data_IF_520794733837
#
_entry.id   IF_520794733837
#
_cell.length_a   1.000
_cell.length_b   1.000
_cell.length_c   1.000
_cell.angle_alpha   90.00
_cell.angle_beta   90.00
_cell.angle_gamma   90.00
#
_symmetry.space_group_name_H-M   'P 1'
#
loop_
_entity.id
_entity.type
_entity.pdbx_description
1 polymer ?
#
# COMPACT_ATOMS: atom_id res chain seq x y z
N UNK A 1 -5.40 6.39 25.50
CA UNK A 1 -6.03 6.64 23.87
C UNK A 1 -6.93 5.79 23.33
N UNK A 2 -8.02 6.07 22.69
CA UNK A 2 -9.69 4.94 22.51
C UNK A 2 -9.43 3.56 21.45
N UNK A 3 -8.97 2.66 21.84
CA UNK A 3 -8.88 1.72 20.96
C UNK A 3 -9.25 1.92 20.00
N UNK A 4 -10.69 2.65 19.48
CA UNK A 4 -11.20 3.09 18.16
C UNK A 4 -10.03 4.39 17.64
N UNK A 5 -9.64 5.13 17.88
CA UNK A 5 -8.36 5.98 17.76
C UNK A 5 -7.67 5.77 17.59
N UNK A 6 -6.96 4.68 18.29
CA UNK A 6 -5.64 3.98 17.84
C UNK A 6 -5.68 3.08 16.85
N UNK A 7 -7.04 2.42 15.89
CA UNK A 7 -6.91 1.67 15.11
C UNK A 7 -7.11 2.86 13.80
N UNK A 8 -7.67 3.84 13.96
CA UNK A 8 -8.06 4.73 13.11
C UNK A 8 -6.46 5.31 12.73
N UNK A 9 -5.51 5.78 13.46
CA UNK A 9 -4.27 6.41 13.33
C UNK A 9 -2.93 4.93 13.09
N UNK A 10 -3.16 3.86 13.35
CA UNK A 10 -2.50 2.90 12.95
C UNK A 10 -2.71 2.55 11.71
N UNK A 11 -3.93 2.77 10.87
CA UNK A 11 -4.43 2.18 9.58
C UNK A 11 -3.92 3.38 8.85
N UNK A 12 -3.98 4.90 9.24
CA UNK A 12 -3.48 6.08 8.53
C UNK A 12 -1.69 5.58 8.51
N UNK A 13 -1.06 5.16 9.35
CA UNK A 13 0.31 4.62 9.58
C UNK A 13 0.61 4.10 8.36
N UNK A 14 -0.14 2.96 8.57
CA UNK A 14 0.04 1.92 7.54
C UNK A 14 -0.38 2.16 5.92
N UNK A 15 -1.37 3.10 5.80
CA UNK A 15 -1.66 3.44 4.42
C UNK A 15 -0.41 4.48 3.76
N UNK A 16 -0.17 5.64 4.76
CA UNK A 16 0.93 6.54 4.40
C UNK A 16 2.34 5.82 4.26
N UNK A 17 3.00 4.70 4.85
CA UNK A 17 3.80 4.02 5.20
C UNK A 17 3.76 2.85 3.55
N UNK A 18 2.56 2.57 3.08
CA UNK A 18 2.67 1.84 2.11
C UNK A 18 2.56 3.00 0.90
N UNK A 19 2.11 3.73 0.74
CA UNK A 19 2.67 4.87 -0.36
C UNK A 19 3.70 5.22 -0.70
N UNK A 20 4.49 5.24 0.71
CA UNK A 20 6.06 5.41 0.59
C UNK A 20 6.78 4.64 -0.12
N UNK A 21 6.55 3.27 0.69
CA UNK A 21 7.63 2.31 0.39
C UNK A 21 7.20 1.50 -1.29
N UNK A 22 5.67 1.20 -1.63
CA UNK A 22 5.15 0.76 -2.79
C UNK A 22 6.13 1.36 -4.35
N UNK A 23 6.61 3.00 -4.01
CA UNK A 23 7.10 3.24 -5.55
C UNK A 23 8.61 2.87 -5.39
N UNK A 24 9.37 2.77 -3.88
CA UNK A 24 10.61 2.41 -4.09
C UNK A 24 10.64 0.95 -4.14
N UNK A 25 9.96 0.55 -3.87
CA UNK A 25 9.80 -1.30 -4.48
C UNK A 25 9.71 -1.15 -5.71
N UNK A 26 8.93 -0.42 -6.84
CA UNK A 26 8.27 -1.07 -7.96
C UNK A 26 9.85 -0.69 -9.00
N UNK A 27 10.61 1.00 -8.46
CA UNK A 27 11.82 1.12 -9.31
C UNK A 27 12.92 -0.10 -8.76
N UNK A 28 12.67 -0.38 -7.73
CA UNK A 28 13.48 -1.61 -7.23
C UNK A 28 13.85 -2.51 -7.93
N UNK A 29 12.82 -3.18 -8.08
CA UNK A 29 11.78 -4.24 -8.82
C UNK A 29 12.18 -4.26 -10.40
N UNK A 30 11.80 -2.66 -10.96
CA UNK A 30 12.72 -2.47 -12.43
C UNK A 30 13.85 -2.41 -12.78
N UNK A 31 14.71 -2.20 -11.45
CA UNK A 31 16.38 -2.07 -11.46
C UNK A 31 16.21 -3.91 -11.87
N UNK A 32 15.89 -4.49 -11.18
CA UNK A 32 16.03 -6.20 -10.92
C UNK A 32 15.49 -6.61 -12.63
N UNK A 33 14.28 -6.03 -13.34
CA UNK A 33 14.19 -6.93 -14.48
C UNK A 33 14.88 -6.20 -15.53
N UNK A 34 15.45 -5.30 -15.12
CA UNK A 34 16.79 -5.10 -16.14
C UNK A 34 17.80 -5.57 -15.99
N UNK A 35 18.41 -6.40 -14.66
CA UNK A 35 19.57 -6.88 -14.59
C UNK A 35 19.59 -8.26 -14.82
N UNK A 36 18.43 -9.02 -14.05
CA UNK A 36 18.32 -10.23 -13.65
C UNK A 36 17.48 -11.10 -14.99
N UNK A 37 17.22 -10.70 -16.23
CA UNK A 37 16.55 -11.11 -16.82
C UNK A 37 17.24 -10.97 -18.03
N UNK A 38 17.02 -11.80 -18.91
CA UNK A 38 17.98 -12.33 -20.41
C UNK A 38 17.24 -11.08 -21.60
N UNK A 39 16.35 -11.05 -21.57
CA UNK A 39 15.36 -9.82 -22.36
C UNK A 39 14.86 -9.26 -21.66
N UNK A 40 14.09 -7.53 -22.25
CA UNK A 40 13.20 -6.73 -21.78
C UNK A 40 12.09 -7.78 -21.84
N UNK A 41 11.45 -8.36 -22.42
CA UNK A 41 10.27 -9.03 -22.19
C UNK A 41 10.21 -10.00 -21.21
N UNK A 42 10.92 -11.03 -20.80
CA UNK A 42 11.25 -11.85 -19.46
C UNK A 42 10.56 -10.67 -18.23
N UNK A 43 10.02 -11.89 -17.52
CA UNK A 43 9.49 -11.57 -16.39
C UNK A 43 10.06 -12.27 -15.17
N UNK A 44 10.57 -13.69 -15.28
CA UNK A 44 11.27 -14.00 -14.52
C UNK A 44 13.18 -14.02 -14.17
N UNK A 45 12.98 -13.66 -13.11
CA UNK A 45 14.93 -13.56 -12.76
C UNK A 45 15.55 -14.68 -12.88
N UNK A 46 16.59 -14.71 -13.28
CA UNK A 46 17.19 -15.50 -13.45
C UNK A 46 18.28 -15.76 -12.02
N UNK A 47 18.26 -14.82 -11.27
CA UNK A 47 19.16 -14.62 -9.70
C UNK A 47 17.97 -15.47 -9.08
N UNK A 48 16.65 -14.96 -9.13
CA UNK A 48 16.01 -15.56 -7.65
C UNK A 48 15.04 -16.59 -7.95
N UNK A 49 14.53 -16.08 -9.88
CA UNK A 49 13.71 -17.70 -9.99
C UNK A 49 12.46 -16.41 -9.55
N UNK A 50 12.16 -15.32 -9.13
CA UNK A 50 10.74 -14.72 -8.94
C UNK A 50 10.41 -14.16 -10.23
N UNK A 51 9.10 -13.89 -10.45
CA UNK A 51 8.32 -13.30 -11.48
C UNK A 51 8.40 -12.01 -11.11
N UNK A 52 9.10 -10.71 -11.53
CA UNK A 52 9.20 -9.68 -11.23
C UNK A 52 8.39 -8.84 -11.42
N UNK A 53 7.65 -8.95 -12.85
CA UNK A 53 6.35 -8.49 -13.90
C UNK A 53 5.21 -8.79 -12.66
N UNK A 54 5.09 -9.62 -12.17
CA UNK A 54 3.92 -10.08 -10.80
C UNK A 54 4.29 -8.95 -9.94
N UNK A 55 5.33 -9.36 -9.39
CA UNK A 55 5.89 -8.22 -8.18
C UNK A 55 5.86 -6.55 -8.43
N UNK A 56 5.79 -6.36 -9.59
CA UNK A 56 5.23 -4.82 -10.24
C UNK A 56 3.83 -4.37 -9.85
N UNK A 57 3.38 -5.46 -10.39
CA UNK A 57 1.56 -5.07 -10.85
C UNK A 57 1.55 -5.47 -9.02
N UNK A 58 1.46 -6.39 -8.50
CA UNK A 58 0.91 -6.24 -7.19
C UNK A 58 1.49 -5.02 -5.92
N UNK A 59 2.56 -4.63 -6.61
CA UNK A 59 3.28 -3.23 -5.51
C UNK A 59 2.38 -2.10 -5.92
N UNK A 60 2.14 -1.96 -7.29
CA UNK A 60 1.26 -1.12 -7.91
C UNK A 60 -0.50 -0.89 -7.87
N UNK A 61 -0.90 -2.45 -7.44
CA UNK A 61 -2.80 -2.74 -6.63
C UNK A 61 -2.12 -2.22 -5.47
N UNK A 62 -1.53 -3.03 -4.69
CA UNK A 62 -1.05 -2.35 -2.75
C UNK A 62 -1.05 -0.41 -3.07
N UNK A 63 -0.21 0.18 -3.61
CA UNK A 63 -0.18 1.32 -3.90
C UNK A 63 -1.67 2.47 -4.15
N UNK A 64 -2.08 1.70 -5.00
CA UNK A 64 -3.80 2.07 -5.75
C UNK A 64 -4.48 2.22 -3.73
N UNK A 65 -4.83 0.77 -3.72
CA UNK A 65 -5.21 0.63 -2.55
C UNK A 65 -5.32 1.16 -1.18
N UNK A 66 -4.13 1.43 -0.84
CA UNK A 66 -3.67 2.64 -0.01
C UNK A 66 -4.03 3.83 -0.15
N UNK A 67 -3.90 4.28 -1.24
CA UNK A 67 -4.00 5.50 -1.67
C UNK A 67 -5.68 5.68 -1.43
N UNK A 68 -6.87 4.55 -2.16
CA UNK A 68 -8.17 4.82 -1.68
C UNK A 68 -8.73 4.80 -0.50
N UNK A 69 -7.84 3.46 0.81
CA UNK A 69 -8.06 3.97 1.97
C UNK A 69 -7.68 5.17 2.68
N UNK A 70 -6.73 5.62 2.54
CA UNK A 70 -6.08 6.99 2.95
C UNK A 70 -7.20 7.55 2.51
N UNK A 71 -8.28 8.41 1.41
CA UNK A 71 -8.84 9.39 0.69
C UNK A 71 -10.27 8.68 1.92
N UNK A 72 -10.61 7.36 1.67
CA UNK A 72 -11.67 7.24 2.57
C UNK A 72 -11.36 7.64 4.40
N UNK A 73 -10.39 6.82 4.71
CA UNK A 73 -10.35 7.20 6.18
C UNK A 73 -10.29 9.19 6.68
N UNK A 74 -9.95 9.80 5.73
CA UNK A 74 -9.76 11.28 6.30
C UNK A 74 -11.14 11.40 5.45
N UNK A 75 -11.88 11.13 4.82
CA UNK A 75 -13.72 11.50 4.26
C UNK A 75 -14.66 10.96 5.75
N UNK A 76 -14.29 10.02 6.12
CA UNK A 76 -14.64 9.47 7.39
C UNK A 76 -14.48 9.91 8.40
N UNK A 77 -13.23 10.68 8.77
CA UNK A 77 -12.49 11.15 9.55
C UNK A 77 -13.75 11.58 11.00
N UNK A 78 -14.66 12.67 10.63
CA UNK A 78 -15.75 13.05 11.70
C UNK A 78 -16.67 11.98 12.15
N UNK A 79 -16.98 11.47 11.51
CA UNK A 79 -17.64 10.10 11.40
C UNK A 79 -17.41 8.84 12.79
N UNK A 80 -16.09 8.50 11.85
CA UNK A 80 -15.33 7.63 12.69
C UNK A 80 -14.54 8.29 14.40
N UNK A 81 -14.21 9.53 14.16
CA UNK A 81 -13.95 9.89 15.42
C UNK A 81 -15.20 10.27 16.42
N UNK A 82 -16.00 11.22 15.75
CA UNK A 82 -17.17 11.61 16.81
C UNK A 82 -18.07 10.38 16.87
N UNK A 83 -17.75 9.72 17.32
CA UNK A 83 -19.19 8.15 17.00
C UNK A 83 -19.22 8.41 18.68
N UNK A 84 -19.59 9.13 19.18
CA UNK A 84 -19.71 8.87 20.68
C UNK A 84 -21.08 9.78 20.93
N UNK A 85 -21.53 9.99 19.87
CA UNK A 85 -23.23 11.38 20.60
C UNK A 85 -24.86 10.47 19.94
N UNK A 86 -24.84 9.42 19.45
CA UNK A 86 -25.83 8.94 18.93
C UNK A 86 -25.82 7.51 19.40
N UNK A 87 -25.12 6.92 20.75
CA UNK A 87 -25.53 6.01 21.59
C UNK A 87 -26.41 6.13 22.99
N UNK A 88 -26.91 7.21 23.35
CA UNK A 88 -27.58 8.13 24.01
C UNK A 88 -28.69 9.00 23.81
N UNK A 89 -29.69 8.69 23.23
CA UNK A 89 -31.06 9.10 22.22
C UNK A 89 -31.86 7.87 22.13
#
# INVERSE_FOLDING_TARGET
>A
MNKRKLIYFLLITISVLGILVSPYGIINTMVSLKYETENIQDCVSNVSGENLCDTIRNLKIIFVFCLVILVSLIYFRKKILNSKSNAER
#
